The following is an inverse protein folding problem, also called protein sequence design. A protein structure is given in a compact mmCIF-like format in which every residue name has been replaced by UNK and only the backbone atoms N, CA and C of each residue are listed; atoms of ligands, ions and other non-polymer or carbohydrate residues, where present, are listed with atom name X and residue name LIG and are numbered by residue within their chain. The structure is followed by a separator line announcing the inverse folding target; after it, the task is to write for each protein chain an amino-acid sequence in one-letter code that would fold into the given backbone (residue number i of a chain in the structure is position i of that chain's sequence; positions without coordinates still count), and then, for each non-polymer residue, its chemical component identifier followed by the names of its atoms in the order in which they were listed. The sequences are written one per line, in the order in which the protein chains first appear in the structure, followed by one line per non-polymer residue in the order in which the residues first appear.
data_IF_947282590529
#
_entry.id   IF_947282590529
#
_cell.length_a   1.000
_cell.length_b   1.000
_cell.length_c   1.000
_cell.angle_alpha   90.00
_cell.angle_beta   90.00
_cell.angle_gamma   90.00
#
_symmetry.space_group_name_H-M   'P 1'
#
loop_
_entity.id
_entity.type
_entity.pdbx_description
1 polymer ?
#
# COMPACT_ATOMS: atom_id res chain seq x y z
N UNK A 1 30.91 -10.42 -6.91
CA UNK A 1 29.34 -11.26 -6.40
C UNK A 1 28.88 -10.92 -8.27
N UNK A 2 28.19 -12.23 -8.13
CA UNK A 2 26.49 -12.32 -9.08
C UNK A 2 25.57 -12.60 -8.84
N UNK A 3 24.40 -12.04 -9.11
CA UNK A 3 22.99 -13.11 -8.60
C UNK A 3 22.22 -12.95 -10.35
N UNK A 4 20.97 -13.40 -10.25
CA UNK A 4 20.31 -13.47 -11.15
C UNK A 4 19.03 -12.10 -11.41
N UNK A 5 18.34 -11.74 -10.20
CA UNK A 5 17.69 -10.55 -9.77
C UNK A 5 18.12 -10.07 -8.75
N UNK A 6 18.64 -8.94 -9.17
CA UNK A 6 19.08 -8.07 -7.60
C UNK A 6 17.55 -7.25 -7.26
N UNK A 7 16.98 -7.03 -5.88
CA UNK A 7 15.63 -6.85 -5.19
C UNK A 7 16.47 -5.81 -4.89
N UNK A 8 16.07 -4.58 -4.56
CA UNK A 8 16.73 -3.49 -4.11
C UNK A 8 15.39 -3.02 -3.05
N UNK A 9 15.43 -2.98 -2.17
CA UNK A 9 14.28 -3.11 -0.86
C UNK A 9 14.04 -3.85 -0.48
N UNK A 10 13.47 -4.09 1.09
CA UNK A 10 12.87 -5.51 1.84
C UNK A 10 11.53 -4.70 2.31
N UNK A 11 10.82 -3.91 1.84
CA UNK A 11 9.42 -3.99 1.92
C UNK A 11 8.45 -4.98 1.21
N UNK A 12 6.96 -4.81 1.39
CA UNK A 12 6.38 -5.86 1.10
C UNK A 12 6.73 -6.65 -0.61
N UNK A 13 6.69 -5.41 -1.64
CA UNK A 13 7.54 -5.71 -2.91
C UNK A 13 8.42 -6.64 -2.83
N UNK A 14 9.28 -5.98 -2.63
CA UNK A 14 10.88 -6.78 -2.32
C UNK A 14 10.69 -8.00 -2.27
N UNK A 15 10.36 -8.26 -0.97
CA UNK A 15 9.85 -9.60 -0.53
C UNK A 15 9.36 -10.32 -1.23
N UNK A 16 7.80 -10.20 -1.03
CA UNK A 16 7.11 -11.32 -2.40
C UNK A 16 7.55 -11.53 -3.31
N UNK A 17 8.44 -10.36 -3.94
CA UNK A 17 9.00 -10.77 -5.10
C UNK A 17 10.36 -11.76 -5.05
N UNK A 18 11.00 -11.43 -3.98
CA UNK A 18 12.13 -12.94 -3.43
C UNK A 18 11.84 -14.07 -3.02
N UNK A 19 10.17 -14.20 -2.60
CA UNK A 19 9.87 -15.99 -2.31
C UNK A 19 9.26 -15.97 -3.73
N UNK A 20 8.49 -15.14 -4.34
CA UNK A 20 8.35 -15.82 -5.84
C UNK A 20 9.55 -16.40 -6.49
N UNK A 21 10.14 -15.71 -6.42
CA UNK A 21 11.78 -15.91 -7.41
C UNK A 21 12.46 -17.35 -7.06
N UNK A 22 12.43 -17.30 -5.52
CA UNK A 22 12.98 -18.89 -4.86
C UNK A 22 11.99 -19.60 -5.14
N UNK A 23 10.78 -19.60 -5.12
CA UNK A 23 9.70 -20.92 -5.82
C UNK A 23 10.20 -21.16 -7.45
N UNK A 24 10.84 -20.74 -8.17
CA UNK A 24 10.90 -20.63 -9.34
C UNK A 24 12.26 -20.90 -9.48
N UNK A 25 13.30 -21.52 -8.55
CA UNK A 25 14.57 -21.42 -8.47
C UNK A 25 15.79 -20.50 -8.98
N UNK A 26 15.22 -19.45 -9.32
CA UNK A 26 15.58 -18.13 -9.48
C UNK A 26 16.66 -17.51 -8.76
N UNK A 27 17.86 -17.25 -8.70
CA UNK A 27 18.65 -16.97 -7.59
C UNK A 27 18.33 -15.43 -7.51
N UNK A 28 18.22 -14.78 -6.23
CA UNK A 28 18.23 -12.99 -6.23
C UNK A 28 18.56 -12.96 -4.80
N UNK A 29 19.10 -11.87 -4.46
CA UNK A 29 19.86 -10.96 -3.22
C UNK A 29 19.11 -9.53 -2.86
N UNK A 30 18.54 -9.65 -1.57
CA UNK A 30 17.32 -8.51 -1.49
C UNK A 30 18.30 -7.85 -0.65
N UNK A 31 18.78 -6.64 -1.15
CA UNK A 31 19.63 -5.21 -0.30
C UNK A 31 18.82 -4.16 0.21
N UNK A 32 18.58 -3.58 1.26
CA UNK A 32 17.98 -3.16 2.31
C UNK A 32 19.06 -2.09 2.79
N UNK A 33 18.81 -0.95 2.74
CA UNK A 33 19.58 0.22 3.33
C UNK A 33 19.09 0.06 4.86
N UNK A 34 17.91 -0.12 5.60
CA UNK A 34 17.74 0.09 6.95
C UNK A 34 17.91 -1.18 7.15
N UNK A 35 18.40 -1.06 8.89
CA UNK A 35 18.02 -2.64 9.86
C UNK A 35 16.82 -3.52 9.95
N UNK A 36 17.32 -4.38 9.89
CA UNK A 36 16.37 -5.51 10.14
C UNK A 36 14.71 -4.80 11.06
N UNK A 37 15.16 -4.24 12.51
CA UNK A 37 14.20 -4.07 13.44
C UNK A 37 13.57 -2.28 12.96
N UNK A 38 14.30 -2.13 12.08
CA UNK A 38 13.19 -0.81 11.56
C UNK A 38 12.52 -1.54 10.54
N UNK A 39 12.74 -2.11 9.74
CA UNK A 39 11.66 -2.58 8.94
C UNK A 39 10.51 -3.39 9.10
N UNK A 40 10.91 -4.13 10.25
CA UNK A 40 10.02 -4.96 11.07
C UNK A 40 9.25 -4.27 11.80
N UNK A 41 9.60 -3.02 12.26
CA UNK A 41 9.05 -2.29 12.92
C UNK A 41 8.11 -1.14 12.44
N UNK A 42 7.91 -1.13 10.97
CA UNK A 42 7.43 -0.06 10.44
C UNK A 42 5.93 -0.25 10.67
N UNK A 43 5.23 0.44 11.26
CA UNK A 43 3.81 0.00 11.01
C UNK A 43 3.15 1.05 9.84
N UNK A 44 2.23 0.34 9.09
CA UNK A 44 1.94 0.71 7.45
C UNK A 44 0.21 1.00 7.92
N UNK A 45 0.12 0.87 6.70
CA UNK A 45 -1.74 -0.06 6.73
C UNK A 45 -1.62 -1.82 6.90
N UNK A 46 -3.02 -2.07 7.23
CA UNK A 46 -2.79 -3.77 7.31
C UNK A 46 -4.20 -4.19 6.79
N UNK A 47 -5.17 -3.76 5.81
CA UNK A 47 -5.88 -4.25 4.77
C UNK A 47 -5.54 -5.10 3.70
N UNK A 48 -5.29 -5.99 3.68
CA UNK A 48 -4.95 -6.89 2.88
C UNK A 48 -6.71 -7.36 1.71
N UNK A 49 -6.09 -7.24 0.30
CA UNK A 49 -7.10 -7.75 -0.93
C UNK A 49 -7.20 -9.47 -0.73
N UNK A 50 -7.95 -10.01 -1.09
CA UNK A 50 -8.08 -11.49 -1.55
C UNK A 50 -6.69 -12.41 -1.82
N UNK A 51 -6.37 -11.49 -3.38
CA UNK A 51 -5.47 -11.80 -4.02
C UNK A 51 -4.32 -12.00 -3.55
N UNK A 52 -3.83 -10.80 -2.08
CA UNK A 52 -3.02 -10.15 -1.60
C UNK A 52 -2.91 -11.82 -0.37
N UNK A 53 -3.49 -11.92 0.14
CA UNK A 53 -3.85 -13.31 0.95
C UNK A 53 -3.78 -14.93 0.05
N UNK A 54 -4.28 -14.57 -0.94
CA UNK A 54 -4.36 -16.10 -1.92
C UNK A 54 -2.68 -16.39 -2.01
N UNK A 55 -1.90 -15.58 -2.56
CA UNK A 55 -0.23 -15.30 -2.25
C UNK A 55 0.85 -15.88 -1.49
N UNK A 56 -0.05 -14.84 0.12
CA UNK A 56 -0.23 -15.74 1.13
C UNK A 56 -0.23 -17.58 1.37
N UNK A 57 -1.00 -17.69 0.85
CA UNK A 57 -1.18 -19.35 1.14
C UNK A 57 -0.63 -20.07 0.23
N UNK A 58 -0.64 -19.82 -1.05
CA UNK A 58 0.12 -20.14 -2.41
C UNK A 58 1.82 -19.90 -2.02
N UNK A 59 2.57 -19.45 -1.27
CA UNK A 59 3.60 -19.57 -0.74
C UNK A 59 3.93 -20.38 0.68
N UNK A 60 2.54 -20.87 1.23
CA UNK A 60 2.85 -21.42 2.50
C UNK A 60 3.35 -20.18 3.66
N UNK A 61 2.83 -18.91 3.77
CA UNK A 61 3.53 -18.39 4.19
C UNK A 61 2.27 -17.38 5.26
N UNK A 62 1.21 -18.11 5.03
CA UNK A 62 -0.44 -17.99 5.92
C UNK A 62 -0.25 -18.09 7.51
N UNK A 63 0.36 -19.35 7.75
CA UNK A 63 0.33 -19.37 9.48
C UNK A 63 -0.36 -18.71 10.49
N UNK A 64 1.04 -17.66 10.44
CA UNK A 64 0.18 -16.71 11.84
C UNK A 64 -0.84 -15.77 11.12
N UNK A 65 -0.57 -15.64 10.02
CA UNK A 65 -2.42 -14.49 9.39
C UNK A 65 -3.31 -15.27 9.44
N UNK A 66 -3.21 -16.68 9.54
CA UNK A 66 -4.35 -17.56 9.87
C UNK A 66 -5.15 -17.46 11.98
N UNK A 67 -4.02 -17.18 11.95
CA UNK A 67 -4.05 -17.38 13.02
C UNK A 67 -4.75 -15.89 14.27
N UNK A 68 -4.01 -14.98 13.49
CA UNK A 68 -3.87 -13.44 14.24
C UNK A 68 -4.58 -12.05 13.34
N UNK A 69 -5.04 -12.81 11.67
CA UNK A 69 -5.59 -11.96 11.12
C UNK A 69 -7.17 -11.57 11.90
N UNK A 70 -8.01 -10.43 11.47
CA UNK A 70 -9.49 -9.89 11.81
C UNK A 70 -10.27 -10.41 10.25
N UNK A 71 -11.02 -10.92 10.12
CA UNK A 71 -12.20 -10.43 9.30
C UNK A 71 -12.95 -9.19 8.64
N UNK A 72 -12.72 -8.50 7.85
CA UNK A 72 -13.81 -7.41 8.11
C UNK A 72 -14.88 -7.63 6.52
N UNK A 73 -16.38 -8.00 7.09
CA UNK A 73 -17.14 -8.55 6.01
C UNK A 73 -18.02 -6.65 5.15
N UNK A 74 -17.56 -5.98 6.10
CA UNK A 74 -18.32 -4.61 5.24
C UNK A 74 -16.99 -3.45 6.05
N UNK A 75 -17.53 -2.28 5.27
CA UNK A 75 -17.48 -0.74 5.68
C UNK A 75 -18.53 0.00 5.72
N UNK A 76 -18.41 0.63 6.83
CA UNK A 76 -19.55 1.85 7.14
C UNK A 76 -19.15 3.01 6.50
N UNK A 77 -20.11 3.84 6.28
CA UNK A 77 -19.96 5.09 5.72
C UNK A 77 -20.35 6.27 6.16
N UNK A 78 -20.03 7.26 6.76
CA UNK A 78 -21.23 8.21 7.45
C UNK A 78 -20.81 9.29 7.05
N UNK A 79 -21.83 10.16 6.83
CA UNK A 79 -22.36 11.74 6.73
C UNK A 79 -24.11 12.14 6.60
N UNK A 80 -24.01 13.56 7.25
CA UNK A 80 -25.23 14.17 7.74
C UNK A 80 -25.95 12.92 8.48
N UNK A 81 -25.71 12.29 9.35
CA UNK A 81 -26.79 11.78 10.14
C UNK A 81 -26.93 10.41 9.54
N UNK A 82 -26.65 10.43 7.93
CA UNK A 82 -26.90 8.59 7.42
C UNK A 82 -26.27 7.75 7.69
N UNK A 83 -25.97 6.61 7.35
CA UNK A 83 -25.03 5.56 7.57
C UNK A 83 -24.91 4.35 6.20
N UNK A 84 -24.11 4.56 5.84
CA UNK A 84 -24.01 3.88 4.35
C UNK A 84 -22.96 2.23 4.72
N UNK A 85 -24.08 1.00 5.30
CA UNK A 85 -23.48 -0.23 5.36
C UNK A 85 -22.95 -0.76 3.69
N UNK A 86 -21.83 -0.98 3.35
CA UNK A 86 -20.99 -1.96 2.71
C UNK A 86 -21.03 -3.01 2.51
N UNK A 87 -21.95 -4.05 2.79
CA UNK A 87 -21.36 -5.63 3.04
C UNK A 87 -20.65 -6.16 1.45
N UNK A 88 -19.78 -6.51 1.93
CA UNK A 88 -18.92 -6.83 0.98
C UNK A 88 -19.26 -8.60 -0.15
N UNK A 89 -19.58 -9.69 1.46
CA UNK A 89 -19.93 -10.93 0.61
C UNK A 89 -21.34 -10.91 -0.35
N UNK A 90 -21.96 -9.93 0.16
CA UNK A 90 -23.11 -9.77 -0.38
C UNK A 90 -23.38 -9.49 -1.56
N UNK A 91 -22.03 -8.44 -2.12
CA UNK A 91 -22.08 -7.37 -2.85
C UNK A 91 -21.00 -8.01 -4.10
N UNK A 92 -19.75 -8.84 -3.53
CA UNK A 92 -19.00 -9.29 -4.55
C UNK A 92 -18.62 -10.92 -4.58
N UNK A 93 -19.90 -11.80 -4.29
CA UNK A 93 -19.65 -12.87 -4.85
C UNK A 93 -18.89 -13.96 -3.18
N UNK A 94 -19.28 -13.15 -2.19
CA UNK A 94 -18.70 -13.68 -1.17
C UNK A 94 -17.35 -13.37 -0.38
N UNK A 95 -16.71 -12.61 -1.51
CA UNK A 95 -15.19 -11.64 -0.60
C UNK A 95 -15.46 -11.04 0.36
N UNK A 96 -14.09 -11.00 0.72
CA UNK A 96 -13.99 -10.08 2.25
C UNK A 96 -12.66 -8.89 2.20
N UNK A 97 -12.48 -8.43 2.95
CA UNK A 97 -10.89 -8.22 3.40
C UNK A 97 -10.06 -8.76 4.61
N UNK A 98 -9.20 -8.84 4.54
CA UNK A 98 -8.27 -9.72 5.86
C UNK A 98 -7.76 -8.61 6.43
N UNK A 99 -7.56 -7.87 7.72
CA UNK A 99 -7.11 -7.31 9.03
C UNK A 99 -5.93 -7.82 9.40
N UNK A 100 -4.42 -7.46 8.66
CA UNK A 100 -3.01 -7.83 9.07
C UNK A 100 -2.05 -7.02 9.05
N UNK A 101 -1.52 -7.03 9.71
CA UNK A 101 -0.69 -5.10 9.61
C UNK A 101 0.27 -5.49 8.71
N UNK A 102 0.87 -4.84 7.87
CA UNK A 102 1.90 -4.14 7.03
C UNK A 102 3.16 -5.39 7.68
N UNK A 103 3.47 -4.70 8.50
CA UNK A 103 4.46 -4.88 9.45
C UNK A 103 4.76 -6.31 9.83
N UNK A 104 3.37 -7.32 10.04
CA UNK A 104 3.53 -8.65 10.30
C UNK A 104 3.69 -9.33 8.70
N UNK A 105 3.00 -8.78 7.92
CA UNK A 105 3.16 -9.41 6.29
C UNK A 105 4.77 -9.23 6.70
N UNK A 106 5.35 -8.68 7.04
CA UNK A 106 7.12 -7.85 6.55
C UNK A 106 7.74 -8.94 7.35
N UNK A 107 7.33 -9.26 8.56
CA UNK A 107 7.87 -10.35 9.51
C UNK A 107 7.82 -11.60 9.27
N UNK A 108 6.70 -11.74 8.26
CA UNK A 108 6.68 -13.63 8.31
C UNK A 108 7.88 -13.60 7.00
N UNK A 109 7.75 -12.62 5.75
CA UNK A 109 8.31 -12.72 4.90
C UNK A 109 9.89 -12.85 4.89
N UNK A 110 10.23 -12.19 5.71
CA UNK A 110 11.84 -12.06 6.39
C UNK A 110 11.87 -13.50 7.20
N UNK A 111 11.25 -13.51 7.70
CA UNK A 111 11.72 -14.87 8.80
C UNK A 111 11.53 -15.96 8.27
N UNK A 112 10.69 -16.30 7.15
CA UNK A 112 10.83 -17.67 5.99
C UNK A 112 11.93 -17.48 5.14
N UNK A 113 11.96 -16.15 4.30
CA UNK A 113 13.34 -16.06 3.48
C UNK A 113 14.37 -16.75 4.15
N UNK A 114 15.05 -15.60 5.21
CA UNK A 114 16.30 -16.41 5.97
C UNK A 114 16.13 -17.67 6.43
N UNK A 115 15.05 -18.39 6.78
CA UNK A 115 14.84 -19.81 7.12
C UNK A 115 15.31 -20.41 5.95
N UNK A 116 14.46 -20.21 4.94
CA UNK A 116 14.94 -20.85 3.44
C UNK A 116 16.33 -20.91 2.76
N UNK A 117 17.17 -19.61 3.67
CA UNK A 117 18.91 -19.98 3.38
C UNK A 117 18.89 -18.39 2.45
N UNK A 118 17.62 -17.78 1.91
CA UNK A 118 17.74 -17.00 0.99
C UNK A 118 18.66 -15.05 1.27
N UNK A 119 19.33 -14.39 0.36
CA UNK A 119 20.17 -13.91 1.31
C UNK A 119 19.06 -12.61 1.10
N UNK A 120 19.05 -11.90 2.43
CA UNK A 120 18.63 -10.53 2.61
C UNK A 120 20.03 -9.92 2.97
N UNK A 121 20.64 -8.66 2.50
CA UNK A 121 21.40 -8.02 3.17
C UNK A 121 20.84 -6.42 3.65
N UNK A 122 20.34 -6.73 5.07
CA UNK A 122 20.58 -5.41 5.75
C UNK A 122 21.48 -4.15 5.74
N UNK A 123 21.22 -2.99 6.26
CA UNK A 123 22.12 -1.99 6.14
C UNK A 123 23.04 -2.09 4.74
N UNK A 124 22.61 -2.57 3.82
CA UNK A 124 22.79 -2.59 2.57
C UNK A 124 22.49 -1.33 1.71
N UNK A 125 23.46 0.20 1.88
CA UNK A 125 22.76 1.41 1.27
C UNK A 125 23.24 1.54 -0.31
N UNK A 126 22.29 0.99 -1.46
CA UNK A 126 22.75 0.98 -2.89
C UNK A 126 22.73 3.05 -3.13
N UNK A 127 24.11 2.92 -3.36
CA UNK A 127 24.79 4.02 -3.96
C UNK A 127 24.56 4.80 -5.23
N UNK A 128 24.75 3.72 -6.04
CA UNK A 128 24.72 3.95 -7.25
C UNK A 128 24.04 2.79 -8.36
N UNK A 129 23.61 2.79 -8.89
CA UNK A 129 23.23 1.88 -10.59
C UNK A 129 24.29 1.97 -11.78
N UNK A 130 24.31 1.46 -12.63
CA UNK A 130 25.39 1.34 -13.97
C UNK A 130 24.75 -0.17 -14.78
N UNK A 131 25.55 0.35 -16.23
CA UNK A 131 24.69 -0.53 -17.28
C UNK A 131 23.01 -0.95 -17.46
N UNK A 132 22.41 -0.04 -16.80
CA UNK A 132 20.90 -0.28 -17.14
C UNK A 132 20.62 -0.89 -18.24
N UNK A 133 20.70 -0.47 -19.50
CA UNK A 133 20.30 -0.68 -21.02
C UNK A 133 21.22 -1.83 -21.41
N UNK A 134 21.94 -2.65 -21.02
CA UNK A 134 23.02 -3.80 -21.07
C UNK A 134 22.43 -4.75 -20.80
N UNK A 135 23.24 -5.85 -21.06
CA UNK A 135 22.92 -7.41 -20.51
C UNK A 135 23.21 -7.45 -18.93
N UNK A 136 23.83 -6.88 -18.20
CA UNK A 136 24.69 -7.08 -16.70
C UNK A 136 24.69 -5.73 -16.12
N UNK A 137 23.81 -5.33 -15.51
CA UNK A 137 23.15 -4.10 -14.56
C UNK A 137 24.50 -4.21 -13.56
N UNK A 138 24.90 -3.23 -12.77
CA UNK A 138 26.02 -3.26 -11.35
C UNK A 138 25.17 -2.31 -10.83
N UNK A 139 25.27 -2.72 -9.55
CA UNK A 139 25.01 -2.25 -8.30
C UNK A 139 26.23 -1.60 -7.01
N UNK A 140 26.23 -0.30 -6.95
CA UNK A 140 27.29 -0.02 -5.89
C UNK A 140 26.19 -0.03 -4.55
N UNK A 141 27.08 -0.84 -3.51
CA UNK A 141 25.79 -0.64 -2.15
C UNK A 141 27.69 0.21 -1.12
N UNK A 142 27.06 0.55 -0.18
CA UNK A 142 27.89 0.58 1.27
C UNK A 142 27.07 -0.17 2.14
N UNK A 143 27.91 -1.52 2.82
CA UNK A 143 27.93 -2.25 4.05
C UNK A 143 29.22 -1.96 5.08
N UNK A 144 28.65 -2.13 6.51
CA UNK A 144 30.07 -2.36 7.31
C UNK A 144 31.15 -1.44 6.85
N UNK A 145 30.64 -0.28 6.66
CA UNK A 145 31.60 1.14 6.31
C UNK A 145 32.44 1.07 5.06
N UNK A 146 32.49 -0.18 4.20
CA UNK A 146 32.72 -0.54 3.11
C UNK A 146 31.81 -0.52 1.60
N UNK A 147 32.57 -0.22 0.34
CA UNK A 147 31.97 -0.41 -1.04
C UNK A 147 31.71 -1.06 -1.53
N UNK A 148 30.89 -2.01 -1.95
CA UNK A 148 30.81 -2.94 -2.89
C UNK A 148 29.96 -2.90 -4.21
N UNK A 149 30.02 -3.61 -4.59
CA UNK A 149 29.65 -4.08 -6.81
C UNK A 149 28.67 -5.40 -6.20
N UNK A 150 28.07 -5.49 -6.84
CA UNK A 150 27.12 -6.59 -7.34
C UNK A 150 26.48 -6.39 -9.19
N UNK A 151 26.79 -7.76 -9.69
CA UNK A 151 26.83 -7.70 -10.84
C UNK A 151 25.25 -8.58 -10.82
N UNK A 152 24.51 -8.52 -12.07
CA UNK A 152 22.75 -8.98 -11.77
C UNK A 152 22.47 -8.66 -13.46
N UNK A 153 21.72 -10.10 -13.46
CA UNK A 153 20.88 -10.15 -15.26
C UNK A 153 20.08 -9.16 -14.73
N UNK A 154 18.92 -9.02 -14.11
CA UNK A 154 17.61 -8.18 -14.04
C UNK A 154 17.93 -7.32 -12.23
N UNK A 155 17.17 -6.06 -12.64
CA UNK A 155 17.33 -5.40 -11.31
C UNK A 155 15.63 -4.64 -10.96
N UNK A 156 15.38 -5.16 -9.93
CA UNK A 156 13.95 -5.02 -8.72
C UNK A 156 13.92 -3.50 -8.35
N UNK A 157 13.70 -2.90 -8.61
CA UNK A 157 13.39 -1.46 -7.87
C UNK A 157 12.20 -1.65 -7.15
N UNK A 158 12.21 -2.04 -5.57
CA UNK A 158 11.22 -1.96 -4.15
C UNK A 158 11.32 -1.01 -3.73
N UNK A 159 12.42 -0.35 -3.92
CA UNK A 159 13.13 0.90 -2.92
C UNK A 159 12.49 2.04 -2.08
N UNK A 160 11.25 1.90 -2.36
CA UNK A 160 9.83 3.01 -2.60
C UNK A 160 10.15 4.23 -3.09
N UNK A 161 8.73 4.82 -2.98
CA UNK A 161 9.03 6.64 -3.41
C UNK A 161 10.76 7.43 -3.19
N UNK A 162 11.34 7.33 -2.03
CA UNK A 162 12.32 7.87 -1.98
C UNK A 162 14.09 7.43 -2.50
N UNK A 163 13.78 5.57 -3.02
CA UNK A 163 14.39 5.04 -3.43
C UNK A 163 15.42 5.61 -4.51
N UNK A 164 16.72 5.24 -4.78
CA UNK A 164 17.55 5.37 -5.77
C UNK A 164 17.21 4.86 -7.43
N UNK A 165 16.07 3.46 -7.70
CA UNK A 165 16.02 2.99 -8.50
C UNK A 165 15.12 4.23 -9.64
N UNK A 166 14.13 5.10 -9.48
CA UNK A 166 13.51 5.76 -9.93
C UNK A 166 14.32 6.71 -10.66
N UNK A 167 14.76 7.36 -9.97
CA UNK A 167 16.06 8.39 -10.00
C UNK A 167 17.14 7.83 -11.85
N UNK A 168 17.82 7.01 -11.24
CA UNK A 168 18.61 6.08 -11.95
C UNK A 168 18.60 6.54 -13.28
N UNK A 169 16.93 5.78 -14.04
CA UNK A 169 16.48 6.25 -14.86
C UNK A 169 16.88 7.86 -15.72
N UNK A 170 17.29 7.27 -17.09
CA UNK A 170 17.63 8.90 -17.65
C UNK A 170 16.47 9.72 -17.76
N UNK A 171 16.94 10.86 -17.63
CA UNK A 171 15.74 12.81 -18.09
C UNK A 171 15.21 12.15 -19.02
N UNK A 172 13.83 12.16 -19.67
CA UNK A 172 12.94 12.52 -20.56
C UNK A 172 12.40 11.23 -20.83
N UNK A 173 12.83 10.17 -20.12
CA UNK A 173 12.52 8.50 -20.28
C UNK A 173 10.57 8.03 -19.35
N UNK A 174 11.17 8.46 -18.48
CA UNK A 174 9.76 8.49 -17.36
C UNK A 174 8.86 10.05 -17.66
N UNK A 175 7.50 9.63 -17.80
CA UNK A 175 6.49 10.39 -17.52
C UNK A 175 5.97 10.16 -15.80
N UNK A 176 5.78 11.59 -15.59
CA UNK A 176 5.79 11.04 -13.86
C UNK A 176 3.90 12.21 -14.00
N UNK A 177 3.08 11.56 -13.11
CA UNK A 177 2.24 12.00 -12.79
C UNK A 177 1.81 12.35 -11.35
N UNK A 178 1.87 13.41 -10.85
CA UNK A 178 2.07 13.76 -8.92
C UNK A 178 0.95 15.03 -8.92
N UNK A 179 0.22 14.36 -8.54
CA UNK A 179 -0.77 15.06 -7.31
C UNK A 179 -1.13 15.15 -5.56
N UNK A 180 -0.70 15.85 -5.13
CA UNK A 180 -0.39 16.47 -3.78
C UNK A 180 -2.01 17.04 -3.55
N UNK A 181 -3.10 16.23 -2.35
CA UNK A 181 -4.20 17.00 -1.79
C UNK A 181 -4.04 18.12 -0.81
N UNK A 182 -4.70 18.90 -0.73
CA UNK A 182 -4.43 19.97 -0.27
C UNK A 182 -5.21 19.62 0.98
N UNK A 183 -4.66 18.31 1.59
CA UNK A 183 -4.96 18.09 3.33
C UNK A 183 -4.00 16.69 3.92
N UNK A 184 -3.82 16.31 4.58
CA UNK A 184 -3.43 15.60 4.91
C UNK A 184 -4.12 14.68 6.68
N UNK A 185 -3.77 13.32 6.48
CA UNK A 185 -4.45 12.92 7.27
C UNK A 185 -3.62 12.87 9.36
N UNK A 186 -4.07 13.35 10.07
CA UNK A 186 -3.52 12.98 11.43
C UNK A 186 -4.08 11.96 12.17
N UNK A 187 -3.10 10.76 11.93
CA UNK A 187 -2.85 9.06 12.24
C UNK A 187 -2.56 9.04 13.71
N UNK A 188 -3.54 8.39 14.16
CA UNK A 188 -3.04 7.65 15.99
C UNK A 188 -3.00 6.07 16.32
N UNK A 189 -2.51 5.54 17.19
CA UNK A 189 -2.41 4.30 17.42
C UNK A 189 -2.82 4.57 18.82
N UNK A 190 -3.71 3.83 19.15
CA UNK A 190 -4.62 3.68 20.64
C UNK A 190 -4.62 2.38 21.28
N UNK A 191 -4.60 2.00 22.35
CA UNK A 191 -4.74 1.12 23.03
C UNK A 191 -6.10 1.16 23.22
N UNK A 192 -7.31 0.71 22.67
CA UNK A 192 -8.27 1.09 22.55
C UNK A 192 -9.18 -0.13 21.59
N UNK A 193 -10.26 -0.80 22.02
CA UNK A 193 -11.25 -1.88 21.66
C UNK A 193 -11.27 -0.98 19.58
N UNK A 194 -11.18 -1.56 18.92
CA UNK A 194 -12.18 -1.22 17.60
C UNK A 194 -13.63 -1.26 17.47
N UNK A 195 -13.92 -0.15 17.04
CA UNK A 195 -15.00 -0.08 16.65
C UNK A 195 -15.84 -1.88 15.72
N UNK A 196 -16.66 -1.99 15.89
CA UNK A 196 -17.29 -2.82 14.87
C UNK A 196 -17.22 -3.65 13.46
N UNK A 197 -17.22 -1.96 12.38
CA UNK A 197 -16.82 -1.73 11.23
C UNK A 197 -15.94 -0.93 10.85
N UNK A 198 -14.98 -0.98 9.84
CA UNK A 198 -13.77 -0.59 9.49
C UNK A 198 -15.04 1.14 9.13
N UNK A 199 -15.36 2.20 9.87
CA UNK A 199 -16.11 2.99 9.86
C UNK A 199 -15.42 4.29 8.63
N UNK A 200 -15.37 5.14 7.52
CA UNK A 200 -15.47 6.33 7.36
C UNK A 200 -16.15 7.38 7.56
N UNK A 201 -15.43 8.66 7.81
CA UNK A 201 -16.95 9.86 7.97
C UNK A 201 -16.74 10.70 6.65
N UNK A 202 -17.65 11.54 6.08
CA UNK A 202 -17.96 12.25 5.59
C UNK A 202 -18.28 13.77 6.63
N UNK A 203 -17.65 14.71 6.94
CA UNK A 203 -18.15 15.31 7.86
C UNK A 203 -17.96 17.00 7.62
N UNK A 204 -18.44 17.95 7.69
CA UNK A 204 -18.51 19.59 7.35
C UNK A 204 -16.88 19.99 8.07
N UNK A 205 -16.69 19.54 9.55
CA UNK A 205 -14.95 19.80 9.86
C UNK A 205 -13.76 19.01 9.44
N UNK A 206 -14.52 18.08 8.11
CA UNK A 206 -13.16 16.93 7.41
C UNK A 206 -13.65 15.71 7.68
N UNK A 207 -12.96 15.20 6.93
CA UNK A 207 -12.80 13.74 6.79
C UNK A 207 -12.30 12.81 8.33
N UNK A 208 -12.63 11.99 8.52
CA UNK A 208 -12.31 10.97 9.56
C UNK A 208 -12.59 9.04 9.45
N UNK A 209 -11.33 8.32 9.84
CA UNK A 209 -11.65 7.54 9.49
C UNK A 209 -11.80 6.19 11.36
N UNK A 210 -12.29 5.22 11.48
CA UNK A 210 -11.80 4.64 12.75
C UNK A 210 -11.38 3.17 12.16
N UNK A 211 -10.31 2.79 12.48
CA UNK A 211 -10.15 1.04 11.55
C UNK A 211 -9.77 0.04 12.74
N UNK A 212 -9.18 -0.95 12.46
CA UNK A 212 -9.08 -2.00 13.92
C UNK A 212 -7.33 -2.16 13.46
N UNK A 213 -6.26 -2.51 14.53
CA UNK A 213 -5.54 -3.40 13.97
C UNK A 213 -5.21 -4.57 14.60
N UNK A 214 -5.82 -4.76 15.84
CA UNK A 214 -6.13 -5.70 16.67
C UNK A 214 -7.40 -5.87 17.33
N UNK A 215 -7.76 -6.61 18.37
CA UNK A 215 -8.57 -6.84 19.28
C UNK A 215 -8.96 -5.46 20.19
N UNK A 216 -7.56 -5.07 20.88
CA UNK A 216 -6.81 -4.28 21.67
C UNK A 216 -6.51 -2.74 21.24
N UNK A 217 -6.10 -2.78 19.85
CA UNK A 217 -5.50 -1.97 19.14
C UNK A 217 -6.19 -1.30 17.89
N UNK A 218 -6.26 -0.06 18.06
CA UNK A 218 -7.06 0.98 17.06
C UNK A 218 -6.38 1.71 16.68
N UNK A 219 -6.87 2.07 15.38
CA UNK A 219 -6.11 3.25 14.26
C UNK A 219 -7.31 4.38 14.29
N UNK A 220 -6.72 5.33 14.26
CA UNK A 220 -7.68 6.25 13.80
C UNK A 220 -6.89 7.51 12.77
N UNK A 221 -8.28 8.27 12.03
CA UNK A 221 -7.35 9.25 11.76
C UNK A 221 -8.65 10.43 11.59
N UNK A 222 -7.88 11.63 11.55
CA UNK A 222 -9.13 13.40 10.93
C UNK A 222 -7.95 13.73 10.14
N UNK A 223 -9.15 14.60 9.08
CA UNK A 223 -8.07 15.47 8.08
C UNK A 223 -7.82 16.55 8.97
N UNK A 224 -6.58 16.75 8.30
CA UNK A 224 -6.06 18.26 9.21
C UNK A 224 -5.60 18.99 7.91
N UNK A 225 -4.36 20.10 7.97
CA UNK A 225 -3.58 21.00 6.89
C UNK A 225 -3.03 19.48 6.74
N UNK A 226 -1.98 20.07 5.09
CA UNK A 226 -1.37 18.75 5.01
C UNK A 226 0.11 19.19 5.59
N UNK A 227 0.46 20.49 5.93
CA UNK A 227 1.76 20.65 6.91
C UNK A 227 1.55 20.86 8.28
N UNK A 228 0.27 20.49 8.92
CA UNK A 228 0.16 20.83 10.32
C UNK A 228 0.93 19.94 11.31
N UNK A 229 1.54 20.71 12.24
CA UNK A 229 1.72 20.34 13.35
C UNK A 229 1.67 19.76 14.36
N UNK A 230 2.19 18.36 14.60
CA UNK A 230 0.93 17.44 15.84
C UNK A 230 1.67 17.62 17.06
N UNK A 231 2.13 19.01 17.40
CA UNK A 231 2.14 19.37 18.68
C UNK A 231 0.67 20.21 18.73
N UNK A 232 0.32 20.49 18.02
CA UNK A 232 -0.78 21.64 18.26
C UNK A 232 -2.41 20.56 18.82
N UNK A 233 -1.77 19.52 18.78
CA UNK A 233 -3.11 18.43 18.54
C UNK A 233 -2.54 17.44 20.36
N UNK A 234 -3.58 17.75 21.21
CA UNK A 234 -3.54 17.45 22.85
C UNK A 234 -4.56 15.81 22.28
N UNK A 235 -4.30 14.75 23.01
CA UNK A 235 -5.45 13.74 22.58
C UNK A 235 -5.96 13.70 22.83
N UNK A 236 -6.73 15.00 24.30
CA UNK A 236 -8.08 15.25 24.16
C UNK A 236 -8.88 15.54 22.94
N UNK A 237 -7.90 16.90 22.24
CA UNK A 237 -8.60 17.56 21.10
C UNK A 237 -9.07 16.19 19.54
N UNK A 238 -7.63 15.61 19.82
CA UNK A 238 -8.01 14.54 18.79
C UNK A 238 -9.50 13.60 19.07
N UNK A 239 -9.45 12.98 20.34
CA UNK A 239 -10.58 12.32 20.63
C UNK A 239 -11.85 13.29 20.50
N UNK A 240 -11.86 14.64 20.96
CA UNK A 240 -13.20 15.20 20.43
C UNK A 240 -13.36 15.39 19.17
N UNK A 241 -12.41 15.93 17.89
CA UNK A 241 -12.41 16.28 16.47
C UNK A 241 -13.18 14.79 16.42
N UNK A 242 -12.52 13.49 16.91
CA UNK A 242 -12.80 12.16 16.41
C UNK A 242 -14.13 12.01 16.15
N UNK A 243 -14.97 12.04 18.06
CA UNK A 243 -16.28 11.85 18.12
C UNK A 243 -16.88 12.62 17.43
N UNK A 244 -16.61 13.71 16.88
CA UNK A 244 -17.49 14.96 16.45
C UNK A 244 -18.00 14.34 14.72
N UNK A 245 -16.90 14.29 14.73
CA UNK A 245 -16.95 13.69 12.97
C UNK A 245 -17.23 12.57 12.57
N UNK A 246 -17.13 11.76 14.03
CA UNK A 246 -18.07 10.00 13.73
C UNK A 246 -19.25 10.33 13.84
N UNK A 247 -20.15 11.34 14.27
CA UNK A 247 -21.36 11.50 15.57
C UNK A 247 -21.63 10.86 16.02
N UNK A 248 -19.82 10.71 17.40
CA UNK A 248 -20.16 9.97 18.28
C UNK A 248 -20.17 11.13 19.91
N UNK A 249 -20.72 11.90 19.59
CA UNK A 249 -20.91 12.94 20.67
C UNK A 249 -21.35 12.26 22.19
N UNK A 250 -22.04 11.04 22.23
CA UNK A 250 -22.36 10.94 23.29
C UNK A 250 -21.59 9.48 23.77
N UNK A 251 -20.29 9.73 23.33
CA UNK A 251 -19.45 8.74 23.51
C UNK A 251 -19.74 7.49 23.73
N UNK A 252 -20.25 6.83 22.70
CA UNK A 252 -21.43 5.22 22.99
C UNK A 252 -20.80 4.32 22.41
N UNK A 253 -19.82 4.36 20.59
CA UNK A 253 -19.27 3.80 19.67
C UNK A 253 -17.48 3.65 20.38
N UNK A 254 -17.46 4.80 20.40
CA UNK A 254 -15.88 4.68 19.95
C UNK A 254 -14.96 4.79 21.71
N UNK A 255 -14.67 3.89 22.06
CA UNK A 255 -13.39 3.94 23.33
C UNK A 255 -12.45 4.51 23.04
N UNK A 256 -12.20 5.70 24.21
CA UNK A 256 -11.05 6.19 24.53
C UNK A 256 -9.66 5.50 24.88
N UNK A 257 -8.41 5.69 24.06
CA UNK A 257 -7.30 4.42 24.99
C UNK A 257 -6.11 5.40 25.19
N UNK A 258 -5.32 5.51 25.65
CA UNK A 258 -3.53 5.52 25.54
C UNK A 258 -3.05 5.75 24.15
N UNK A 259 -3.31 6.85 23.39
CA UNK A 259 -2.30 7.35 22.61
C UNK A 259 -1.40 6.82 22.60
N UNK A 260 -0.38 5.77 21.74
CA UNK A 260 0.92 5.70 21.79
C UNK A 260 1.83 6.20 20.56
N UNK A 261 1.11 6.47 19.42
CA UNK A 261 1.78 6.81 18.37
C UNK A 261 0.44 8.25 17.84
N UNK A 262 1.26 8.56 17.18
CA UNK A 262 0.71 10.06 16.60
C UNK A 262 1.66 10.31 15.54
N UNK A 263 1.02 10.61 14.30
CA UNK A 263 1.83 11.43 13.29
C UNK A 263 0.86 12.17 12.28
N UNK A 264 1.45 13.26 11.46
CA UNK A 264 0.42 13.65 10.07
C UNK A 264 1.26 13.10 9.16
N UNK A 265 0.09 12.46 7.29
CA UNK A 265 0.63 11.81 6.26
C UNK A 265 0.50 13.20 5.39
N UNK A 266 0.86 13.85 4.46
CA UNK A 266 0.34 14.36 3.80
C UNK A 266 -0.52 13.39 2.68
N UNK A 267 -1.77 13.60 1.88
CA UNK A 267 -2.19 12.45 0.79
C UNK A 267 -1.71 12.93 -0.39
N UNK A 268 -1.42 11.75 -1.25
CA UNK A 268 -0.92 12.12 -2.40
C UNK A 268 -1.54 11.08 -3.45
N UNK A 269 -0.65 11.23 -4.68
CA UNK A 269 -1.65 10.22 -5.41
C UNK A 269 -0.01 10.65 -6.71
N UNK A 270 0.69 9.39 -7.27
CA UNK A 270 2.03 9.55 -7.83
C UNK A 270 2.10 8.61 -8.79
N UNK A 271 2.37 8.17 -10.14
CA UNK A 271 2.84 7.40 -10.90
C UNK A 271 3.87 8.04 -11.69
N UNK A 272 4.32 6.89 -11.96
CA UNK A 272 5.56 6.82 -12.96
C UNK A 272 5.30 5.97 -14.11
N UNK A 273 5.74 6.10 -15.19
CA UNK A 273 5.99 5.20 -16.45
C UNK A 273 6.43 5.58 -17.57
N UNK A 274 7.68 4.64 -18.68
CA UNK A 274 7.56 3.31 -17.96
C UNK A 274 7.64 2.57 -16.79
N UNK A 275 7.37 1.60 -16.07
CA UNK A 275 7.68 1.13 -14.72
C UNK A 275 8.99 0.31 -15.49
N UNK A 276 9.91 0.45 -16.50
CA UNK A 276 10.71 -0.48 -17.04
C UNK A 276 11.97 0.48 -17.62
N UNK A 277 13.33 0.17 -17.40
CA UNK A 277 14.61 1.10 -18.33
C UNK A 277 15.39 -0.08 -18.15
N UNK A 278 15.52 -0.69 -19.85
CA UNK A 278 16.27 -1.77 -19.97
C UNK A 278 16.18 -2.95 -19.08
N UNK A 279 16.87 -3.34 -17.83
CA UNK A 279 17.07 -4.18 -17.53
C UNK A 279 16.57 -3.90 -15.79
N UNK A 280 16.23 -2.63 -15.49
CA UNK A 280 15.64 -2.50 -13.81
C UNK A 280 13.99 -2.27 -14.42
N UNK A 281 13.13 -3.02 -13.36
CA UNK A 281 12.12 -2.88 -13.44
C UNK A 281 11.68 -2.28 -11.97
N UNK A 282 10.59 -1.10 -12.10
CA UNK A 282 10.09 -0.45 -10.48
C UNK A 282 8.94 -1.17 -10.18
N UNK A 283 8.73 -1.54 -8.95
CA UNK A 283 7.47 -2.06 -8.61
C UNK A 283 6.71 -1.23 -7.18
N UNK A 284 5.76 -1.21 -6.64
CA UNK A 284 5.27 -0.75 -5.38
C UNK A 284 5.30 1.01 -5.74
N UNK A 285 5.95 1.50 -4.04
CA UNK A 285 5.82 3.37 -3.68
C UNK A 285 7.32 3.75 -4.91
N UNK A 286 8.49 3.03 -5.56
CA UNK A 286 9.18 3.32 -6.44
C UNK A 286 8.38 3.53 -7.76
N UNK A 287 7.53 2.87 -8.02
CA UNK A 287 6.83 3.15 -9.31
C UNK A 287 5.10 4.59 -9.08
N UNK A 288 4.60 3.92 -7.89
CA UNK A 288 3.40 4.39 -7.78
C UNK A 288 3.07 4.66 -6.64
N UNK A 289 2.25 5.86 -6.16
CA UNK A 289 1.88 5.99 -4.75
C UNK A 289 -0.23 6.53 -4.98
N UNK A 290 -0.47 5.48 -4.11
CA UNK A 290 -2.59 5.86 -3.92
C UNK A 290 -2.61 6.64 -2.94
N UNK A 291 -3.64 7.15 -2.92
CA UNK A 291 -4.56 7.94 -2.06
C UNK A 291 -4.88 6.72 -0.86
N UNK A 292 -4.38 6.68 0.38
CA UNK A 292 -4.70 5.94 1.60
C UNK A 292 -5.77 5.33 1.70
N UNK A 293 -7.19 6.19 0.77
CA UNK A 293 -8.40 6.20 1.30
C UNK A 293 -9.13 4.79 1.32
N UNK A 294 -8.29 4.79 -0.06
CA UNK A 294 -8.66 3.27 -0.50
C UNK A 294 -8.23 1.41 -0.09
N UNK A 295 -6.87 1.86 0.80
CA UNK A 295 -6.27 0.93 1.31
C UNK A 295 -5.85 0.19 0.19
N UNK A 296 -5.07 0.34 -0.82
CA UNK A 296 -4.98 -0.06 -2.22
C UNK A 296 -3.27 -0.53 -2.36
N UNK A 297 -1.90 -0.15 -1.49
CA UNK A 297 -0.85 0.55 -1.53
C UNK A 297 -0.10 -1.19 -1.94
N UNK A 298 -0.27 -1.75 -0.61
CA UNK A 298 0.34 -2.78 -0.71
C UNK A 298 -0.03 -3.83 -1.32
N UNK A 299 -1.04 -3.56 -1.73
CA UNK A 299 -2.13 -4.68 -2.93
C UNK A 299 -2.09 -4.59 -4.56
N UNK A 300 -1.71 -3.68 -4.80
CA UNK A 300 -1.07 -3.01 -5.72
C UNK A 300 0.18 -3.29 -5.95
N UNK A 301 1.30 -3.59 -4.94
CA UNK A 301 2.91 -3.28 -5.16
C UNK A 301 2.86 -5.32 -5.01
N UNK A 302 1.61 -5.79 -4.65
CA UNK A 302 1.83 -7.27 -4.69
C UNK A 302 1.41 -7.88 -5.92
N UNK A 303 0.59 -7.06 -6.39
CA UNK A 303 0.29 -6.96 -8.33
C UNK A 303 1.38 -7.21 -9.21
N UNK A 304 1.96 -6.07 -9.01
CA UNK A 304 3.20 -5.41 -9.98
C UNK A 304 3.84 -6.81 -9.50
N UNK A 305 4.76 -7.54 -8.65
CA UNK A 305 5.63 -8.37 -8.21
C UNK A 305 5.05 -9.59 -8.70
N UNK A 306 3.78 -10.36 -8.86
CA UNK A 306 3.22 -11.20 -9.68
C UNK A 306 3.19 -10.85 -10.82
N UNK A 307 3.32 -9.89 -11.52
CA UNK A 307 2.90 -9.79 -12.95
C UNK A 307 5.07 -10.01 -13.18
N UNK A 308 6.06 -9.07 -12.56
CA UNK A 308 7.56 -9.17 -12.62
C UNK A 308 7.57 -10.93 -13.00
N UNK A 309 7.72 -11.56 -11.59
CA UNK A 309 7.97 -12.53 -11.10
C UNK A 309 7.55 -13.73 -12.57
N UNK A 310 6.45 -13.52 -13.22
CA UNK A 310 6.04 -14.66 -13.80
C UNK A 310 6.57 -14.02 -15.47
N UNK A 311 7.27 -12.71 -15.61
CA UNK A 311 8.38 -12.17 -16.92
C UNK A 311 9.48 -13.10 -16.64
N UNK A 312 9.99 -12.84 -14.84
CA UNK A 312 11.13 -13.16 -14.91
C UNK A 312 11.48 -14.57 -14.93
N UNK A 313 10.40 -15.47 -15.11
CA UNK A 313 9.91 -17.18 -14.99
C UNK A 313 9.95 -17.33 -16.12
N UNK A 314 9.76 -16.61 -17.14
CA UNK A 314 9.91 -16.67 -18.70
C UNK A 314 10.91 -16.58 -19.10
N UNK A 315 11.45 -15.80 -18.62
CA UNK A 315 12.43 -15.17 -19.48
C UNK A 315 14.11 -16.08 -19.10
N UNK A 316 13.96 -16.34 -17.52
CA UNK A 316 15.01 -17.39 -17.37
C UNK A 316 14.79 -19.06 -17.41
N UNK A 317 13.79 -19.38 -18.13
CA UNK A 317 13.59 -20.22 -18.67
C UNK A 317 14.06 -20.82 -19.96
N UNK A 318 12.90 -19.71 -20.81
CA UNK A 318 13.36 -19.63 -22.23
C UNK A 318 13.99 -18.80 -22.89
N UNK A 319 14.58 -17.54 -22.17
CA UNK A 319 14.79 -16.52 -23.00
C UNK A 319 14.26 -15.63 -23.61
N UNK A 320 12.51 -15.68 -23.04
CA UNK A 320 12.09 -14.82 -23.90
C UNK A 320 11.76 -13.34 -23.27
N UNK A 321 11.65 -12.47 -23.52
CA UNK A 321 11.05 -10.92 -23.19
C UNK A 321 10.17 -10.65 -23.25
N UNK A 322 9.09 -11.25 -23.66
CA UNK A 322 7.77 -10.76 -24.10
C UNK A 322 6.71 -10.67 -22.95
N UNK A 323 7.06 -11.31 -21.84
CA UNK A 323 6.15 -11.06 -20.90
C UNK A 323 6.68 -9.80 -19.90
N UNK A 324 8.27 -9.27 -20.50
CA UNK A 324 9.06 -8.28 -19.45
C UNK A 324 8.56 -7.48 -20.24
N UNK A 325 9.02 -7.30 -21.38
CA UNK A 325 8.40 -6.10 -22.40
C UNK A 325 6.78 -5.27 -22.41
N UNK A 326 5.88 -6.52 -21.57
CA UNK A 326 4.63 -5.83 -21.76
C UNK A 326 4.12 -5.38 -20.05
N UNK A 327 5.44 -5.70 -19.22
CA UNK A 327 5.44 -5.37 -17.58
C UNK A 327 4.55 -4.34 -17.62
N UNK A 328 5.08 -2.53 -17.84
CA UNK A 328 4.64 -1.61 -17.93
C UNK A 328 3.46 -1.56 -18.48
N UNK A 329 3.00 -1.92 -19.18
CA UNK A 329 1.79 -1.73 -19.60
C UNK A 329 0.55 -2.52 -18.98
N UNK A 330 1.09 -3.57 -18.91
CA UNK A 330 0.17 -4.62 -17.73
C UNK A 330 0.08 -3.50 -16.37
N UNK A 331 0.94 -3.52 -15.97
CA UNK A 331 0.87 -3.02 -14.32
C UNK A 331 0.32 -1.38 -14.34
N UNK A 332 0.60 -0.93 -15.45
CA UNK A 332 -0.19 0.75 -15.63
C UNK A 332 -1.13 0.77 -15.44
N UNK A 333 -1.89 -0.45 -16.58
CA UNK A 333 -3.89 -0.78 -16.72
C UNK A 333 -4.08 -0.71 -15.28
N UNK A 334 -4.09 -1.49 -14.94
CA UNK A 334 -3.91 -1.69 -13.24
C UNK A 334 -4.07 -0.55 -12.41
N UNK A 335 -2.93 -0.02 -12.43
CA UNK A 335 -2.76 1.06 -11.39
C UNK A 335 -3.57 2.06 -11.73
N UNK A 336 -3.78 2.29 -12.82
CA UNK A 336 -4.60 3.75 -13.37
C UNK A 336 -6.61 3.51 -12.73
N UNK A 337 -6.81 2.47 -12.67
CA UNK A 337 -7.74 1.97 -12.27
C UNK A 337 -7.87 1.75 -10.72
N UNK A 338 -6.77 1.62 -10.05
CA UNK A 338 -6.46 1.81 -8.92
C UNK A 338 -6.79 3.00 -8.34
N UNK A 339 -6.04 3.66 -9.21
CA UNK A 339 -5.70 5.27 -8.74
C UNK A 339 -6.88 6.05 -9.03
N UNK A 340 -7.82 5.69 -10.00
CA UNK A 340 -9.56 5.82 -10.39
C UNK A 340 -10.24 5.82 -8.92
N UNK A 341 -10.10 4.61 -8.37
CA UNK A 341 -10.84 4.22 -7.28
C UNK A 341 -10.26 5.01 -5.88
N UNK A 342 -9.40 5.08 -5.76
CA UNK A 342 -8.56 5.68 -4.34
C UNK A 342 -8.94 7.56 -4.66
N UNK A 343 -8.91 7.77 -5.38
CA UNK A 343 -9.42 9.59 -6.07
C UNK A 343 -10.77 9.37 -6.02
N UNK A 344 -11.45 8.49 -6.40
CA UNK A 344 -12.97 8.71 -5.96
C UNK A 344 -13.36 8.66 -4.88
N UNK A 345 -12.72 7.50 -3.92
CA UNK A 345 -13.07 7.82 -2.34
C UNK A 345 -12.62 8.83 -1.60
N UNK A 346 -11.29 9.61 -2.18
CA UNK A 346 -10.68 10.42 -1.45
C UNK A 346 -11.70 11.70 -1.69
N UNK A 347 -11.79 11.68 -2.68
CA UNK A 347 -13.45 13.23 -3.14
C UNK A 347 -14.45 13.05 -2.77
N UNK A 348 -14.80 11.80 -2.79
CA UNK A 348 -16.48 11.82 -1.96
C UNK A 348 -16.02 11.80 -0.31
N UNK A 349 -14.75 11.86 0.08
CA UNK A 349 -14.86 11.64 1.39
C UNK A 349 -14.50 12.62 2.27
N UNK A 350 -13.21 13.48 1.65
CA UNK A 350 -12.63 14.38 2.18
C UNK A 350 -13.78 15.88 1.86
N UNK A 351 -13.17 16.74 2.97
CA UNK A 351 -13.55 18.34 2.67
C UNK A 351 -12.71 18.82 1.80
N UNK A 352 -12.67 19.60 0.63
CA UNK A 352 -11.61 20.09 0.12
C UNK A 352 -11.51 21.99 0.61
N UNK A 353 -10.40 22.47 1.15
CA UNK A 353 -10.58 23.66 1.22
C UNK A 353 -10.44 24.41 -0.19
N UNK A 354 -11.81 25.31 -0.36
CA UNK A 354 -11.78 26.33 -1.76
C UNK A 354 -13.61 25.68 -2.00
N UNK A 355 -13.54 24.21 -2.06
CA UNK A 355 -14.96 23.84 -2.91
C UNK A 355 -16.25 24.66 -2.42
N UNK A 356 -16.62 25.22 -3.53
CA UNK A 356 -17.85 26.00 -3.41
C UNK A 356 -19.01 25.62 -2.75
N UNK A 357 -20.24 26.14 -2.87
CA UNK A 357 -21.34 25.36 -2.13
C UNK A 357 -22.14 24.37 -3.07
N UNK A 358 -21.12 24.65 -4.65
CA UNK A 358 -22.07 23.87 -5.26
C UNK A 358 -21.54 22.15 -5.63
N UNK A 359 -20.31 22.81 -5.70
CA UNK A 359 -19.28 21.29 -5.24
C UNK A 359 -19.79 20.12 -4.62
N UNK A 360 -19.72 21.22 -2.93
CA UNK A 360 -20.21 20.74 -1.53
C UNK A 360 -21.53 19.65 -1.84
N UNK A 361 -22.64 20.09 -2.45
CA UNK A 361 -24.03 19.73 -2.75
C UNK A 361 -23.81 18.55 -3.79
N UNK A 362 -22.72 18.64 -4.71
CA UNK A 362 -22.41 17.87 -5.34
C UNK A 362 -21.95 16.38 -4.53
N UNK A 363 -20.74 16.53 -3.46
CA UNK A 363 -20.31 16.16 -3.42
C UNK A 363 -21.60 15.20 -2.48
N UNK A 364 -22.58 15.52 -1.47
CA UNK A 364 -23.15 14.76 -0.52
C UNK A 364 -24.63 14.26 -1.80
N UNK A 365 -24.61 14.48 -2.96
CA UNK A 365 -25.77 14.32 -3.68
C UNK A 365 -24.68 12.42 -4.05
N UNK A 366 -23.62 12.38 -4.36
CA UNK A 366 -22.93 11.08 -4.34
C UNK A 366 -23.04 10.40 -3.42
N UNK A 367 -23.39 10.72 -2.45
CA UNK A 367 -22.81 9.98 -1.12
C UNK A 367 -24.60 9.52 -0.99
N UNK A 368 -25.43 10.39 -0.98
CA UNK A 368 -27.18 10.09 -1.38
C UNK A 368 -27.60 9.00 -1.84
N UNK A 369 -26.59 9.28 -3.69
CA UNK A 369 -26.69 8.11 -4.70
C UNK A 369 -26.09 6.89 -4.23
N UNK A 370 -24.94 6.82 -3.42
CA UNK A 370 -24.50 5.22 -2.64
C UNK A 370 -25.43 4.74 -1.44
N UNK A 371 -26.16 5.69 -0.64
CA UNK A 371 -27.24 5.20 0.88
C UNK A 371 -28.22 4.60 -0.31
N UNK A 372 -28.89 5.12 -1.52
CA UNK A 372 -29.76 4.23 -1.79
C UNK A 372 -29.71 3.77 -2.77
N UNK A 373 -28.66 3.60 -3.75
CA UNK A 373 -28.52 2.76 -4.74
C UNK A 373 -27.04 1.17 -4.77
N UNK A 374 -28.18 0.33 -4.58
CA UNK A 374 -27.17 -0.74 -4.34
C UNK A 374 -25.98 -1.02 -5.21
N UNK A 375 -26.00 -0.94 -6.69
CA UNK A 375 -25.28 -0.68 -8.16
C UNK A 375 -23.87 0.22 -7.39
N UNK A 376 -24.28 1.38 -7.09
CA UNK A 376 -23.16 2.12 -6.58
C UNK A 376 -22.27 1.64 -4.94
N UNK A 377 -23.08 1.01 -4.28
CA UNK A 377 -22.41 0.05 -3.06
C UNK A 377 -21.65 -0.95 -3.85
N UNK A 378 -22.13 -1.62 -4.54
CA UNK A 378 -21.47 -2.65 -5.34
C UNK A 378 -19.84 -2.60 -6.29
N UNK A 379 -19.75 -1.41 -6.74
CA UNK A 379 -18.60 -0.23 -7.17
C UNK A 379 -18.03 -0.24 -6.13
N UNK A 380 -18.47 -0.07 -4.99
CA UNK A 380 -17.37 0.72 -3.72
C UNK A 380 -16.62 -1.33 -3.67
N UNK A 381 -17.29 -1.81 -3.46
CA UNK A 381 -17.31 -3.51 -2.61
C UNK A 381 -16.00 -3.76 -3.74
N UNK A 382 -16.75 -4.13 -4.81
CA UNK A 382 -15.48 -4.98 -6.19
C UNK A 382 -14.30 -4.18 -5.85
N UNK A 383 -13.91 -2.68 -5.94
CA UNK A 383 -12.77 -2.28 -6.05
C UNK A 383 -12.60 -2.52 -4.53
N UNK A 384 -13.40 -2.47 -3.30
CA UNK A 384 -12.58 -2.45 -2.03
C UNK A 384 -12.06 -3.91 -1.58
N UNK A 385 -12.65 -4.78 -2.18
CA UNK A 385 -11.88 -6.20 -1.75
C UNK A 385 -10.84 -6.58 -3.06
N UNK A 386 -10.73 -5.86 -3.74
CA UNK A 386 -9.95 -5.97 -5.16
C UNK A 386 -10.13 -6.45 -6.17
N UNK A 387 -10.03 -6.08 -7.90
CA UNK A 387 -10.10 -6.79 -8.62
C UNK A 387 -9.10 -7.72 -8.92
N UNK A 388 -9.80 -8.59 -9.73
CA UNK A 388 -9.48 -9.69 -10.24
C UNK A 388 -7.74 -9.17 -10.91
N UNK A 389 -6.78 -9.95 -10.83
CA UNK A 389 -5.37 -10.07 -11.77
C UNK A 389 -5.98 -10.10 -13.15
N UNK A 390 -5.64 -9.07 -14.27
CA UNK A 390 -5.80 -9.22 -15.73
C UNK A 390 -4.45 -9.89 -16.07
N UNK A 391 -4.64 -11.10 -16.54
CA UNK A 391 -4.25 -12.02 -16.99
C UNK A 391 -3.70 -12.04 -18.22
N UNK A 392 -3.26 -11.45 -19.08
CA UNK A 392 -2.82 -11.57 -20.73
C UNK A 392 -2.83 -12.66 -21.36
#
# INVERSE_FOLDING_TARGET
MHTQVAIIGAGPAGLFLSHLLFREGIDCVVLEARSRAYVEDRVRAGVLEQGTVDLMHELGLDQRLRRECMVDEAIDIRFGGKLIHVHFPELTAGKVVTIYGQQEVVKDLIAARIAAGGPIAFEAEVTGLGGLDGDKPTIRYMKDGSEHTLTCDVIAGCDGFHGVCRPAIPAGVLTTYDHIFPFGWLGILSESPPIREMTYANHDRGFALCSRRSPKISRHYVQVAPDEDVANWSDDRFWNELHIRMHDENKSEIVEGRIFQKGVTPVRAFVAGPMRYGRMFLAGDAAHIVPPTGAKGLNLAVTDVRVLARGLTEFFRSGSMARLDRYSDTCLRRVWKVVRYSWHMTSLLHRFPGHSPFERNVQLAELDYLFTSRIARQTIAENYVGLPLEDD
#
